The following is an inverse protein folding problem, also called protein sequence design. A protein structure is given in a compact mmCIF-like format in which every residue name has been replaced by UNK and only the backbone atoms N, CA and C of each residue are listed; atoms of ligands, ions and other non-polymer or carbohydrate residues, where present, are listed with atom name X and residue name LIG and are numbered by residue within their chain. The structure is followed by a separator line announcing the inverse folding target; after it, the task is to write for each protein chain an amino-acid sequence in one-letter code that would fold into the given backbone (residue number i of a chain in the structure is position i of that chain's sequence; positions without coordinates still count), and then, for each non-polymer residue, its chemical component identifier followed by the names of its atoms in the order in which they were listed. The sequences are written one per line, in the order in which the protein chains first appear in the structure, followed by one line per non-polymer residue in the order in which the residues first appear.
data_IF_404856883633
#
_entry.id   IF_404856883633
#
_cell.length_a   1.000
_cell.length_b   1.000
_cell.length_c   1.000
_cell.angle_alpha   90.00
_cell.angle_beta   90.00
_cell.angle_gamma   90.00
#
_symmetry.space_group_name_H-M   'P 1'
#
loop_
_entity.id
_entity.type
_entity.pdbx_description
1 polymer ?
#
# COMPACT_ATOMS: atom_id res chain seq x y z
N UNK A 1 11.82 2.78 49.65
CA UNK A 1 11.06 2.39 48.92
C UNK A 1 10.66 3.51 48.06
N UNK A 2 11.68 3.62 46.49
CA UNK A 2 11.29 5.00 45.91
C UNK A 2 10.77 4.25 44.99
N UNK A 3 9.80 5.18 44.47
CA UNK A 3 8.43 4.43 43.31
C UNK A 3 9.37 5.99 42.21
N UNK A 4 9.51 5.29 41.12
CA UNK A 4 10.24 6.16 40.09
C UNK A 4 9.22 5.66 38.99
N UNK A 5 8.28 7.14 38.67
CA UNK A 5 7.24 7.46 37.71
C UNK A 5 7.79 7.36 36.47
N UNK A 6 8.06 6.71 35.43
CA UNK A 6 7.92 6.73 33.76
C UNK A 6 7.00 7.89 33.59
N UNK A 7 7.66 8.94 32.67
CA UNK A 7 6.85 9.76 32.21
C UNK A 7 5.49 9.03 30.61
N UNK A 8 4.47 9.89 30.77
CA UNK A 8 3.45 9.64 30.44
C UNK A 8 3.90 9.44 28.86
N UNK A 9 3.83 8.82 27.45
CA UNK A 9 3.86 9.11 26.45
C UNK A 9 2.35 10.12 26.01
N UNK A 10 3.53 11.51 25.74
CA UNK A 10 2.21 12.29 24.81
C UNK A 10 1.40 11.80 23.84
N UNK A 11 0.16 11.52 23.92
CA UNK A 11 -0.63 11.23 22.17
C UNK A 11 -0.37 12.67 21.88
N UNK A 12 0.17 12.61 20.51
CA UNK A 12 0.33 13.88 19.79
C UNK A 12 -1.11 14.00 18.86
N UNK A 13 -1.79 14.43 19.50
CA UNK A 13 -3.55 14.74 19.07
C UNK A 13 -3.27 15.83 18.34
N UNK A 14 -2.90 15.70 17.12
CA UNK A 14 -3.32 16.53 15.44
C UNK A 14 -4.02 16.83 15.23
N UNK A 15 -4.63 18.27 15.31
CA UNK A 15 -5.91 18.66 15.19
C UNK A 15 -6.09 18.45 13.81
N UNK A 16 -7.57 17.60 13.68
CA UNK A 16 -7.81 17.78 12.37
C UNK A 16 -8.84 18.79 11.99
N UNK A 17 -8.38 19.78 11.31
CA UNK A 17 -9.14 20.45 10.67
C UNK A 17 -10.30 20.30 9.95
N UNK A 18 -11.10 20.24 10.12
CA UNK A 18 -12.45 19.58 9.69
C UNK A 18 -12.67 20.89 8.33
N UNK A 19 -12.12 20.08 6.96
CA UNK A 19 -12.56 20.88 5.76
C UNK A 19 -13.35 20.37 4.86
N UNK A 20 -14.53 21.60 4.61
CA UNK A 20 -15.79 20.89 4.04
C UNK A 20 -15.81 20.23 3.00
N UNK A 21 -16.65 19.72 2.08
CA UNK A 21 -16.92 19.08 1.22
C UNK A 21 -16.36 19.97 -0.01
N UNK A 22 -14.87 18.61 -0.34
CA UNK A 22 -13.86 18.53 -2.08
C UNK A 22 -14.60 19.58 -2.60
N UNK A 23 -14.47 20.69 -3.26
CA UNK A 23 -15.09 21.00 -4.54
C UNK A 23 -13.51 21.51 -5.02
N UNK A 24 -13.34 21.25 -6.03
CA UNK A 24 -11.96 21.80 -7.42
C UNK A 24 -10.65 21.09 -7.10
N UNK A 25 -9.88 20.58 -8.02
CA UNK A 25 -8.85 20.03 -8.42
C UNK A 25 -8.00 20.94 -7.83
N UNK A 26 -7.43 21.22 -6.89
CA UNK A 26 -5.84 22.00 -6.88
C UNK A 26 -5.11 21.09 -7.54
N UNK A 27 -4.72 21.55 -9.12
CA UNK A 27 -3.46 21.38 -9.49
C UNK A 27 -2.28 21.89 -8.37
N UNK A 28 -1.48 20.59 -7.74
CA UNK A 28 -0.31 20.52 -6.80
C UNK A 28 0.51 21.42 -8.25
N UNK A 29 1.59 21.93 -7.66
CA UNK A 29 2.34 22.68 -8.60
C UNK A 29 4.13 21.73 -8.24
N UNK A 30 3.88 20.43 -7.70
CA UNK A 30 4.87 19.49 -7.61
C UNK A 30 5.49 19.11 -9.27
N UNK A 31 6.64 18.88 -9.24
CA UNK A 31 7.42 18.40 -10.68
C UNK A 31 6.84 16.75 -11.14
N UNK A 32 6.46 16.58 -12.05
CA UNK A 32 6.22 15.08 -12.31
C UNK A 32 7.13 14.72 -12.42
N UNK A 33 7.06 13.09 -11.83
CA UNK A 33 8.07 11.82 -11.50
C UNK A 33 7.97 11.02 -12.19
N UNK A 34 8.51 10.77 -12.52
CA UNK A 34 8.94 9.56 -13.12
C UNK A 34 8.89 7.83 -12.39
N UNK A 35 7.61 7.35 -12.56
CA UNK A 35 7.41 6.16 -11.38
C UNK A 35 7.28 5.00 -11.93
N UNK A 36 7.33 3.76 -11.88
CA UNK A 36 7.62 2.77 -12.39
C UNK A 36 6.48 1.71 -11.33
N UNK A 37 5.44 1.16 -12.29
CA UNK A 37 4.30 0.26 -11.61
C UNK A 37 4.76 -1.16 -11.60
N UNK A 38 5.19 -1.95 -10.70
CA UNK A 38 5.41 -3.32 -11.23
C UNK A 38 3.96 -4.19 -10.82
N UNK A 39 3.38 -5.01 -11.29
CA UNK A 39 2.59 -5.52 -11.59
C UNK A 39 1.11 -4.69 -12.14
N UNK A 40 1.44 -3.96 -13.21
CA UNK A 40 0.14 -2.83 -13.70
C UNK A 40 -0.56 -2.98 -14.32
N UNK A 41 -0.54 -4.54 -14.94
CA UNK A 41 -1.66 -5.08 -15.42
C UNK A 41 -2.48 -5.55 -14.34
N UNK A 42 -2.49 -5.88 -13.55
CA UNK A 42 -3.47 -6.34 -12.45
C UNK A 42 -4.58 -5.30 -11.65
N UNK A 43 -5.53 -5.87 -10.68
CA UNK A 43 -6.57 -5.06 -10.81
C UNK A 43 -6.23 -3.73 -9.93
N UNK A 44 -5.58 -4.03 -8.87
CA UNK A 44 -4.83 -2.67 -8.22
C UNK A 44 -3.79 -1.69 -9.33
N UNK A 45 -2.69 -2.18 -10.08
CA UNK A 45 -2.17 -1.64 -10.77
C UNK A 45 -2.72 -1.15 -11.41
N UNK A 46 -3.59 -1.41 -12.60
CA UNK A 46 -4.51 -0.72 -13.51
C UNK A 46 -5.30 0.71 -12.97
N UNK A 47 -5.51 0.67 -11.59
CA UNK A 47 -5.93 1.80 -10.67
C UNK A 47 -4.58 2.84 -10.08
N UNK A 48 -3.50 2.15 -10.36
CA UNK A 48 -2.47 3.10 -9.41
C UNK A 48 -1.92 3.80 -10.96
N UNK A 49 -1.86 3.10 -12.26
CA UNK A 49 -1.37 3.59 -13.61
C UNK A 49 -2.16 4.52 -13.75
N UNK A 50 -3.41 4.78 -13.78
CA UNK A 50 -4.81 5.64 -13.99
C UNK A 50 -4.18 6.58 -12.78
N UNK A 51 -4.26 7.29 -11.84
CA UNK A 51 -3.70 8.18 -10.80
C UNK A 51 -2.55 8.57 -10.71
N UNK A 52 -1.68 8.13 -11.35
CA UNK A 52 -0.39 8.30 -11.72
C UNK A 52 -0.11 9.14 -12.92
N UNK A 53 -0.86 8.65 -13.72
CA UNK A 53 -1.12 9.56 -15.29
C UNK A 53 -2.24 10.87 -14.75
N UNK A 54 -3.12 10.48 -13.99
CA UNK A 54 -3.99 11.81 -13.65
C UNK A 54 -3.35 12.67 -12.92
N UNK A 55 -2.14 12.40 -12.05
CA UNK A 55 -1.40 13.54 -11.31
C UNK A 55 0.20 14.02 -12.56
N UNK A 56 0.00 13.67 -13.66
CA UNK A 56 0.72 14.31 -14.52
C UNK A 56 2.40 13.55 -14.62
N UNK A 57 2.22 12.31 -14.08
CA UNK A 57 3.74 11.42 -13.74
C UNK A 57 3.71 10.86 -15.30
N UNK A 58 5.10 10.52 -15.79
CA UNK A 58 5.32 9.45 -16.43
C UNK A 58 5.53 8.25 -15.92
N UNK A 59 4.73 7.09 -16.68
CA UNK A 59 4.65 5.74 -15.95
C UNK A 59 5.46 4.99 -16.64
N UNK A 60 5.96 4.00 -16.04
CA UNK A 60 6.44 2.85 -16.81
C UNK A 60 5.73 1.61 -15.92
N UNK A 61 5.08 0.87 -16.88
CA UNK A 61 4.38 -0.21 -16.34
C UNK A 61 4.89 -1.63 -16.92
N UNK A 62 5.42 -2.55 -15.84
CA UNK A 62 6.01 -4.09 -15.71
C UNK A 62 4.78 -4.71 -15.57
N UNK A 63 4.65 -5.84 -16.50
CA UNK A 63 3.64 -7.27 -16.62
C UNK A 63 3.86 -8.22 -17.52
N UNK A 64 3.30 -9.41 -17.02
CA UNK A 64 3.83 -10.22 -18.17
C UNK A 64 3.10 -10.54 -19.45
N UNK A 65 3.98 -10.74 -20.89
CA UNK A 65 4.10 -9.88 -21.46
C UNK A 65 2.13 -10.39 -22.16
N UNK A 66 1.53 -11.94 -21.58
CA UNK A 66 0.16 -12.14 -21.88
C UNK A 66 -0.64 -11.39 -21.38
N UNK A 67 -0.41 -10.43 -20.39
CA UNK A 67 -0.80 -9.34 -19.60
C UNK A 67 -1.05 -7.74 -20.27
N UNK A 68 -0.22 -7.62 -21.32
CA UNK A 68 0.09 -6.06 -22.30
C UNK A 68 -1.36 -6.02 -22.43
N UNK A 69 -2.55 -6.36 -23.36
CA UNK A 69 -3.42 -6.28 -23.40
C UNK A 69 -4.41 -5.41 -22.95
N UNK A 70 -4.44 -5.77 -21.30
CA UNK A 70 -5.44 -5.21 -20.07
C UNK A 70 -4.75 -3.62 -20.28
N UNK A 71 -3.26 -3.02 -20.29
CA UNK A 71 -3.10 -2.01 -20.61
C UNK A 71 -3.30 -0.73 -21.84
N UNK A 72 -3.84 -1.08 -23.08
CA UNK A 72 -4.29 -1.05 -24.51
C UNK A 72 -4.74 0.59 -24.23
N UNK A 73 -5.54 1.16 -22.93
CA UNK A 73 -6.40 2.44 -22.96
C UNK A 73 -5.28 2.91 -22.03
N UNK A 74 -4.48 2.56 -21.81
CA UNK A 74 -2.81 3.94 -21.27
C UNK A 74 -1.90 3.79 -22.21
N UNK A 75 -1.97 2.87 -23.27
CA UNK A 75 -0.79 2.35 -23.75
C UNK A 75 0.01 3.74 -24.56
N UNK A 76 -0.51 4.74 -25.04
CA UNK A 76 -0.49 5.90 -25.54
C UNK A 76 0.12 7.00 -24.27
N UNK A 77 0.24 6.34 -23.07
CA UNK A 77 0.67 7.32 -22.38
C UNK A 77 1.57 6.85 -21.35
N UNK A 78 1.79 5.80 -21.69
CA UNK A 78 2.98 5.23 -20.42
C UNK A 78 3.80 4.23 -21.48
N UNK A 79 5.32 3.62 -20.64
CA UNK A 79 6.14 2.83 -21.31
C UNK A 79 5.50 1.37 -21.11
N UNK A 80 5.32 0.61 -21.24
CA UNK A 80 5.42 -0.80 -21.15
C UNK A 80 6.21 -1.75 -21.16
N UNK A 81 6.53 -2.44 -19.75
CA UNK A 81 7.68 -3.54 -20.26
C UNK A 81 7.13 -4.88 -19.83
N UNK A 82 7.24 -5.64 -20.86
CA UNK A 82 7.24 -6.79 -20.78
C UNK A 82 8.02 -7.73 -20.20
N UNK A 83 7.32 -8.87 -19.42
CA UNK A 83 8.38 -9.43 -18.68
C UNK A 83 7.57 -10.05 -17.31
N UNK A 84 8.43 -11.03 -16.20
CA UNK A 84 7.91 -11.46 -14.89
C UNK A 84 8.27 -10.49 -14.22
N UNK A 85 8.01 -9.87 -13.29
CA UNK A 85 8.18 -9.56 -12.25
C UNK A 85 9.67 -9.17 -11.21
N UNK A 86 9.61 -10.84 -11.30
CA UNK A 86 10.91 -11.25 -10.45
C UNK A 86 11.97 -11.40 -11.13
N UNK A 87 12.25 -10.98 -12.61
CA UNK A 87 12.72 -11.28 -13.55
C UNK A 87 13.76 -9.64 -13.00
N UNK A 88 15.22 -9.73 -13.09
CA UNK A 88 16.31 -8.77 -12.76
C UNK A 88 16.40 -7.55 -13.93
N UNK A 89 16.62 -8.65 -15.09
CA UNK A 89 16.52 -7.72 -16.33
C UNK A 89 15.74 -6.98 -16.88
N UNK A 90 14.02 -7.59 -16.54
CA UNK A 90 13.06 -6.38 -16.75
C UNK A 90 12.95 -5.70 -16.20
N UNK A 91 13.16 -5.92 -14.22
CA UNK A 91 13.09 -5.32 -13.34
C UNK A 91 14.13 -3.92 -13.42
N UNK A 92 15.58 -4.26 -13.82
CA UNK A 92 16.38 -3.08 -14.05
C UNK A 92 15.98 -1.86 -15.02
N UNK A 93 15.37 -2.88 -16.42
CA UNK A 93 15.02 -1.70 -17.42
C UNK A 93 14.16 -0.76 -16.68
N UNK A 94 13.15 -1.56 -16.27
CA UNK A 94 11.70 -1.03 -16.02
C UNK A 94 12.24 0.26 -14.84
N UNK A 95 12.88 0.26 -14.16
CA UNK A 95 13.31 1.04 -12.72
C UNK A 95 14.24 1.96 -13.02
N UNK A 96 14.93 2.47 -14.53
CA UNK A 96 15.88 2.78 -14.47
C UNK A 96 15.24 4.38 -14.65
N UNK A 97 16.13 5.36 -13.72
CA UNK A 97 15.77 6.83 -13.90
C UNK A 97 14.24 6.86 -13.21
N UNK A 98 13.94 5.79 -12.32
CA UNK A 98 12.47 6.23 -12.15
C UNK A 98 12.90 6.74 -10.35
N UNK A 99 11.72 8.15 -9.89
CA UNK A 99 11.82 8.83 -8.80
C UNK A 99 11.12 7.80 -7.61
N UNK A 100 10.27 6.77 -8.38
CA UNK A 100 9.47 5.67 -7.48
C UNK A 100 9.21 4.43 -8.21
N UNK A 101 8.89 3.45 -7.22
CA UNK A 101 8.48 2.37 -7.50
C UNK A 101 7.53 1.82 -6.93
N UNK A 102 6.47 1.23 -7.24
CA UNK A 102 5.06 1.00 -6.62
C UNK A 102 4.99 -0.77 -7.07
N UNK A 103 4.91 -1.44 -6.31
CA UNK A 103 5.15 -3.12 -6.37
C UNK A 103 3.73 -3.38 -5.72
N UNK A 104 2.99 -4.36 -6.59
CA UNK A 104 1.91 -5.20 -5.58
C UNK A 104 2.57 -6.43 -5.65
N UNK A 105 2.31 -6.71 -4.38
CA UNK A 105 3.35 -7.91 -3.90
C UNK A 105 1.76 -8.93 -3.89
N UNK A 106 1.58 -9.94 -4.71
CA UNK A 106 0.08 -10.80 -4.46
C UNK A 106 0.79 -12.20 -4.16
N UNK A 107 0.32 -12.89 -2.85
CA UNK A 107 0.66 -14.03 -2.80
C UNK A 107 0.04 -15.06 -3.58
N UNK A 108 0.21 -15.46 -5.15
CA UNK A 108 -0.12 -16.12 -5.80
C UNK A 108 0.59 -17.27 -6.31
N UNK A 109 0.83 -18.20 -6.35
CA UNK A 109 1.08 -20.05 -7.28
C UNK A 109 2.24 -19.73 -7.29
N UNK A 110 3.33 -19.02 -7.35
CA UNK A 110 4.78 -19.19 -7.58
C UNK A 110 5.90 -18.77 -6.02
N UNK A 111 6.01 -20.11 -5.98
CA UNK A 111 7.06 -19.90 -4.86
C UNK A 111 8.18 -19.04 -5.02
N UNK A 112 8.29 -17.95 -3.65
CA UNK A 112 9.77 -16.70 -4.08
C UNK A 112 9.10 -16.28 -5.30
N UNK A 113 7.88 -16.03 -5.87
CA UNK A 113 7.69 -14.43 -6.52
C UNK A 113 8.16 -13.33 -5.99
N UNK A 114 6.96 -13.19 -4.56
CA UNK A 114 7.04 -11.75 -4.24
C UNK A 114 8.09 -12.05 -3.71
N UNK A 115 9.17 -12.77 -2.90
CA UNK A 115 10.64 -11.98 -2.42
C UNK A 115 10.97 -11.97 -3.85
N UNK A 116 11.20 -12.54 -4.52
CA UNK A 116 12.09 -12.35 -6.06
C UNK A 116 12.12 -11.22 -6.94
N UNK A 117 10.39 -10.39 -7.02
CA UNK A 117 10.40 -9.20 -6.88
C UNK A 117 10.43 -8.08 -6.09
N UNK A 118 10.62 -8.35 -5.25
CA UNK A 118 11.11 -7.29 -3.49
C UNK A 118 12.36 -7.56 -3.88
N UNK A 119 12.98 -8.26 -3.84
CA UNK A 119 14.47 -8.47 -3.81
C UNK A 119 14.98 -7.73 -4.99
N UNK A 120 14.63 -8.05 -6.50
CA UNK A 120 14.99 -7.24 -7.36
C UNK A 120 14.83 -5.88 -7.75
N UNK A 121 13.87 -5.12 -7.03
CA UNK A 121 13.56 -3.72 -7.12
C UNK A 121 14.32 -3.02 -5.54
N UNK A 122 14.77 -3.74 -4.61
CA UNK A 122 15.41 -3.55 -3.55
C UNK A 122 16.67 -2.76 -4.01
N UNK A 123 17.32 -4.24 -4.91
CA UNK A 123 18.55 -3.95 -5.66
C UNK A 123 18.99 -3.09 -6.87
N UNK A 124 18.18 -2.79 -7.56
CA UNK A 124 18.12 -2.35 -8.38
C UNK A 124 17.46 -0.80 -8.85
N UNK A 125 16.68 -0.53 -7.80
CA UNK A 125 15.68 0.88 -7.73
C UNK A 125 17.07 1.90 -7.48
N UNK A 126 16.86 3.28 -8.39
CA UNK A 126 17.97 4.38 -8.07
C UNK A 126 18.07 4.45 -6.37
N UNK A 127 18.78 4.99 -6.48
CA UNK A 127 19.54 5.33 -5.19
C UNK A 127 17.90 6.60 -4.89
N UNK A 128 17.67 6.67 -3.05
CA UNK A 128 16.86 7.51 -3.27
C UNK A 128 15.52 7.60 -3.53
N UNK A 129 15.33 6.45 -4.47
CA UNK A 129 14.03 6.45 -4.72
C UNK A 129 12.66 5.94 -3.56
N UNK A 130 11.30 6.65 -3.80
CA UNK A 130 10.46 6.49 -3.23
C UNK A 130 9.86 4.99 -3.23
N UNK A 131 9.92 3.53 -2.83
CA UNK A 131 9.60 2.45 -2.30
C UNK A 131 8.49 1.97 -1.80
N UNK A 132 7.08 1.67 -2.67
CA UNK A 132 5.88 1.56 -2.10
C UNK A 132 5.46 -0.09 -2.21
N UNK A 133 5.47 -0.54 -1.22
CA UNK A 133 4.84 -2.27 -1.63
C UNK A 133 3.48 -2.09 -0.79
N UNK A 134 2.77 -3.11 -1.47
CA UNK A 134 1.18 -3.43 -1.45
C UNK A 134 1.39 -4.87 -0.50
N UNK A 135 0.85 -4.90 0.14
CA UNK A 135 0.65 -6.35 1.24
C UNK A 135 -0.59 -6.59 2.24
N UNK A 136 -0.74 -7.49 2.68
CA UNK A 136 -1.98 -7.80 3.73
C UNK A 136 -2.09 -7.38 5.15
N UNK A 137 -3.52 -7.39 5.44
CA UNK A 137 -2.97 -7.19 6.98
C UNK A 137 -2.26 -8.26 8.28
N UNK A 138 -1.99 -9.04 7.61
CA UNK A 138 -1.47 -10.52 8.45
C UNK A 138 0.00 -10.08 8.28
N UNK A 139 0.33 -9.15 7.62
CA UNK A 139 2.12 -8.59 7.91
C UNK A 139 2.33 -7.77 8.96
N UNK A 140 3.44 -7.98 10.21
CA UNK A 140 3.37 -7.43 11.29
C UNK A 140 4.81 -6.99 11.34
N UNK A 141 5.20 -5.99 12.11
CA UNK A 141 6.53 -5.44 12.34
C UNK A 141 7.57 -5.50 13.68
N UNK A 142 6.40 -5.07 14.47
CA UNK A 142 6.57 -4.78 16.06
C UNK A 142 6.06 -5.40 17.05
N UNK A 143 5.21 -6.41 17.15
CA UNK A 143 4.14 -6.77 17.71
C UNK A 143 3.13 -6.17 18.35
N UNK A 144 2.91 -4.54 18.00
CA UNK A 144 1.97 -3.52 17.87
C UNK A 144 -0.17 -4.17 17.18
N UNK A 145 0.40 -4.98 16.60
CA UNK A 145 -0.99 -4.92 15.91
C UNK A 145 -1.97 -6.15 16.52
N UNK A 146 -2.82 -6.28 17.04
CA UNK A 146 -3.93 -6.74 17.49
C UNK A 146 -5.13 -7.34 16.86
N UNK A 147 -5.12 -8.40 16.57
CA UNK A 147 -6.06 -9.15 15.74
C UNK A 147 -6.88 -9.98 16.40
N UNK A 148 -8.14 -9.30 16.16
CA UNK A 148 -9.40 -9.70 16.31
C UNK A 148 -9.66 -11.39 16.74
N UNK A 149 -9.56 -12.30 17.42
CA UNK A 149 -10.01 -13.78 17.68
C UNK A 149 -10.65 -14.17 16.30
N UNK A 150 -11.39 -13.69 15.65
CA UNK A 150 -12.18 -13.94 14.46
C UNK A 150 -11.23 -14.29 13.23
N UNK A 151 -10.30 -13.31 13.06
CA UNK A 151 -9.76 -12.72 11.92
C UNK A 151 -8.36 -14.15 12.13
N UNK A 152 -7.90 -14.42 13.51
CA UNK A 152 -7.03 -15.12 14.07
C UNK A 152 -7.36 -16.42 13.67
N UNK A 153 -8.70 -17.39 14.16
CA UNK A 153 -9.32 -18.50 13.88
C UNK A 153 -9.54 -18.25 11.76
N UNK A 154 -9.58 -17.23 11.69
CA UNK A 154 -10.36 -17.43 9.76
C UNK A 154 -8.79 -17.66 9.50
N UNK A 155 -7.61 -17.58 9.56
CA UNK A 155 -6.17 -17.42 8.98
C UNK A 155 -6.34 -18.74 9.84
N UNK A 156 -6.20 -19.35 10.81
CA UNK A 156 -5.94 -20.60 11.15
C UNK A 156 -6.30 -21.64 10.47
N UNK A 157 -7.73 -21.52 10.34
CA UNK A 157 -8.36 -22.73 9.18
C UNK A 157 -8.55 -22.35 8.20
N UNK A 158 -8.34 -21.50 7.55
CA UNK A 158 -8.46 -20.92 6.07
C UNK A 158 -6.73 -20.85 5.24
N UNK A 159 -6.03 -20.69 6.39
CA UNK A 159 -4.71 -20.75 5.98
C UNK A 159 -3.79 -21.86 5.54
N UNK A 160 -3.98 -23.41 6.20
CA UNK A 160 -3.49 -24.43 5.74
C UNK A 160 -4.07 -24.66 4.18
N UNK A 161 -5.93 -24.48 3.95
CA UNK A 161 -6.36 -24.72 3.02
C UNK A 161 -5.45 -24.55 2.06
N UNK A 162 -5.63 -22.90 1.96
CA UNK A 162 -5.11 -21.81 1.05
C UNK A 162 -3.69 -22.64 0.06
N UNK A 163 -2.96 -22.60 1.11
CA UNK A 163 -1.68 -23.45 1.17
C UNK A 163 -1.68 -24.69 0.52
N UNK A 164 -2.35 -25.77 0.77
CA UNK A 164 -2.64 -27.07 0.10
C UNK A 164 -3.43 -26.54 -1.21
N UNK A 165 -3.90 -25.61 -1.50
CA UNK A 165 -4.73 -25.72 -3.25
C UNK A 165 -4.04 -24.48 -3.59
N UNK A 166 -2.59 -23.78 -3.16
CA UNK A 166 -1.51 -23.38 -3.83
C UNK A 166 -2.37 -21.89 -4.68
N UNK A 167 -3.54 -21.86 -3.95
CA UNK A 167 -4.16 -20.40 -4.25
C UNK A 167 -3.08 -18.76 -3.62
N UNK A 168 -2.45 -19.22 -2.16
CA UNK A 168 -1.78 -18.30 -2.00
C UNK A 168 -0.82 -18.38 -1.07
N UNK A 169 1.12 -18.32 -1.27
CA UNK A 169 1.19 -18.40 -1.08
C UNK A 169 1.99 -17.21 0.05
N UNK A 170 1.74 -16.95 1.48
CA UNK A 170 1.61 -15.88 2.34
C UNK A 170 2.79 -15.95 3.18
N UNK A 171 3.64 -17.07 3.10
CA UNK A 171 4.83 -17.17 3.43
C UNK A 171 5.90 -16.87 3.11
N UNK A 172 5.46 -16.62 1.57
CA UNK A 172 6.65 -15.76 0.35
C UNK A 172 6.53 -14.36 0.96
N UNK A 173 5.28 -13.50 0.81
CA UNK A 173 4.38 -12.40 1.21
C UNK A 173 5.66 -12.13 2.58
N UNK A 174 5.72 -12.65 3.34
CA UNK A 174 6.07 -12.17 4.87
C UNK A 174 7.48 -12.24 4.69
N UNK A 175 8.21 -13.17 3.41
CA UNK A 175 9.64 -13.25 3.76
C UNK A 175 10.17 -12.20 2.84
N UNK A 176 9.15 -11.58 2.11
CA UNK A 176 9.01 -10.28 0.93
C UNK A 176 9.38 -8.95 1.81
N UNK A 177 8.60 -9.24 3.10
CA UNK A 177 8.32 -7.98 3.59
C UNK A 177 9.44 -7.90 5.16
N UNK A 178 9.61 -9.01 4.99
CA UNK A 178 10.93 -9.23 6.04
C UNK A 178 12.31 -8.48 5.62
N UNK A 179 12.62 -8.81 3.86
CA UNK A 179 13.78 -8.29 3.54
C UNK A 179 13.51 -6.80 3.14
N UNK A 180 12.53 -6.23 2.96
CA UNK A 180 11.97 -4.98 2.97
C UNK A 180 12.32 -4.00 4.40
N UNK A 181 12.04 -4.82 4.94
CA UNK A 181 12.44 -4.03 6.59
C UNK A 181 13.57 -4.41 7.05
N UNK A 182 14.54 -4.74 6.44
CA UNK A 182 15.78 -4.82 6.42
C UNK A 182 16.58 -4.22 5.62
N UNK A 183 16.57 -3.60 4.57
CA UNK A 183 17.11 -2.85 3.81
C UNK A 183 16.82 -1.32 4.15
N UNK A 184 18.09 -0.36 4.23
CA UNK A 184 18.07 0.94 4.22
C UNK A 184 17.46 1.93 3.15
N UNK A 185 16.83 1.63 2.32
CA UNK A 185 15.84 2.04 1.14
C UNK A 185 14.73 3.08 1.98
N UNK A 186 14.22 4.03 0.90
CA UNK A 186 12.71 4.92 1.38
C UNK A 186 11.50 4.07 1.11
N UNK A 187 11.84 2.96 1.62
CA UNK A 187 9.73 1.96 1.89
C UNK A 187 9.25 2.34 1.98
N UNK A 188 7.94 2.10 1.79
CA UNK A 188 6.78 1.68 2.89
C UNK A 188 5.83 0.90 2.33
N UNK A 189 5.36 0.21 3.48
CA UNK A 189 4.60 -1.28 2.97
C UNK A 189 2.72 -0.65 3.31
N UNK A 190 2.28 -0.79 2.42
CA UNK A 190 1.32 -0.69 2.95
C UNK A 190 0.01 -1.64 3.03
N UNK A 191 -0.49 -2.02 3.73
CA UNK A 191 -0.94 -3.13 4.53
C UNK A 191 -2.79 -2.63 4.01
N UNK A 192 -2.87 -3.10 3.02
CA UNK A 192 -4.89 -3.54 3.01
C UNK A 192 -5.51 -4.60 3.17
N UNK A 193 -6.79 -4.12 3.80
CA UNK A 193 -7.93 -4.62 4.02
C UNK A 193 -8.66 -5.81 3.31
N UNK A 194 -9.89 -6.18 2.88
CA UNK A 194 -10.76 -6.24 2.47
C UNK A 194 -10.71 -5.17 1.21
N UNK A 195 -11.15 -5.59 -0.06
CA UNK A 195 -11.15 -4.73 -1.05
C UNK A 195 -12.25 -5.13 -2.04
N UNK A 196 -12.84 -4.18 -2.42
CA UNK A 196 -14.11 -4.25 -2.96
C UNK A 196 -13.45 -2.96 -4.18
N UNK A 197 -14.65 -3.35 -4.94
CA UNK A 197 -15.06 -2.71 -6.48
C UNK A 197 -15.86 -1.71 -6.18
N UNK A 198 -15.72 -0.79 -6.88
CA UNK A 198 -16.65 0.90 -7.09
C UNK A 198 -16.30 2.01 -6.89
N UNK A 199 -16.55 2.93 -7.26
CA UNK A 199 -16.33 4.27 -7.26
C UNK A 199 -15.46 4.73 -6.44
N UNK A 200 -14.49 5.79 -6.71
CA UNK A 200 -13.67 6.48 -5.56
C UNK A 200 -14.59 7.41 -4.64
N UNK A 201 -14.18 6.81 -3.14
CA UNK A 201 -14.77 7.21 -1.66
C UNK A 201 -13.67 8.02 -1.16
N UNK A 202 -12.57 8.81 -1.85
CA UNK A 202 -11.56 9.55 -1.56
C UNK A 202 -10.14 8.59 -0.09
N UNK A 203 -9.58 9.76 -0.24
CA UNK A 203 -8.27 8.73 0.21
C UNK A 203 -8.59 8.22 1.46
N UNK A 204 -7.97 6.75 1.70
CA UNK A 204 -8.02 5.66 3.03
C UNK A 204 -7.43 6.51 3.86
N UNK A 205 -7.87 6.49 5.30
CA UNK A 205 -7.72 6.74 6.53
C UNK A 205 -6.50 5.42 6.66
N UNK A 206 -5.69 5.83 7.87
CA UNK A 206 -4.58 5.06 7.97
C UNK A 206 -3.99 4.98 9.52
N UNK A 207 -3.39 3.93 9.88
CA UNK A 207 -3.18 3.46 11.05
C UNK A 207 -2.03 2.87 11.60
N UNK A 208 -0.45 3.15 12.47
CA UNK A 208 0.11 2.02 12.51
C UNK A 208 0.02 1.06 12.96
N UNK A 209 -1.38 0.81 13.48
CA UNK A 209 -1.23 -1.27 14.17
C UNK A 209 -2.94 -1.59 13.77
N UNK A 210 -2.87 -2.70 13.50
CA UNK A 210 -3.97 -3.18 12.94
C UNK A 210 -4.63 -3.40 14.59
N UNK A 211 -5.72 -3.25 14.39
CA UNK A 211 -6.45 -3.13 15.73
C UNK A 211 -7.07 -1.76 16.17
N UNK A 212 -6.18 -1.11 15.31
CA UNK A 212 -7.18 0.38 16.17
C UNK A 212 -8.63 0.79 15.95
N UNK A 213 -9.19 0.93 16.82
CA UNK A 213 -10.74 1.24 16.35
C UNK A 213 -11.08 1.96 15.15
N UNK A 214 -9.85 2.87 14.87
CA UNK A 214 -10.75 3.31 13.42
C UNK A 214 -10.62 2.29 12.36
N UNK A 215 -9.54 1.42 12.05
CA UNK A 215 -9.77 0.33 11.18
C UNK A 215 -10.53 -0.74 11.28
N UNK A 216 -11.77 -0.72 12.49
CA UNK A 216 -12.49 -2.03 12.28
C UNK A 216 -13.49 -2.34 11.45
N UNK A 217 -13.73 -1.52 10.46
CA UNK A 217 -14.52 -1.50 9.42
C UNK A 217 -14.17 -2.82 8.29
N UNK A 218 -12.58 -2.88 8.32
CA UNK A 218 -11.90 -3.81 7.15
C UNK A 218 -12.01 -3.88 5.69
N UNK A 219 -12.64 -2.44 5.35
CA UNK A 219 -12.83 -2.80 4.01
C UNK A 219 -12.36 -0.92 3.36
N UNK A 220 -11.73 -1.50 2.04
CA UNK A 220 -11.64 -0.34 1.61
C UNK A 220 -11.78 -0.13 -0.17
N UNK A 221 -12.28 0.97 -1.11
CA UNK A 221 -12.23 0.56 -2.49
C UNK A 221 -11.00 0.21 -3.12
N UNK A 222 -10.76 -0.59 -4.04
CA UNK A 222 -9.41 -0.90 -4.78
C UNK A 222 -9.10 0.45 -5.40
N UNK A 223 -10.03 1.20 -6.16
CA UNK A 223 -9.42 2.56 -6.47
C UNK A 223 -8.46 3.12 -5.60
N UNK A 224 -9.31 3.90 -4.68
CA UNK A 224 -8.78 4.56 -3.22
C UNK A 224 -7.05 3.85 -2.82
N UNK A 225 -7.56 2.36 -2.57
CA UNK A 225 -6.20 1.75 -2.13
C UNK A 225 -5.16 2.09 -3.07
N UNK A 226 -5.38 1.95 -4.26
CA UNK A 226 -4.31 2.61 -5.40
C UNK A 226 -4.09 3.94 -5.18
N UNK A 227 -4.77 4.76 -4.57
CA UNK A 227 -4.42 6.28 -4.90
C UNK A 227 -3.45 6.52 -3.80
N UNK A 228 -4.17 5.95 -2.17
CA UNK A 228 -3.04 6.32 -1.14
C UNK A 228 -1.55 5.36 -1.70
N UNK A 229 -1.33 4.73 -2.53
CA UNK A 229 -0.12 3.64 -3.14
C UNK A 229 0.51 5.19 -3.20
N UNK A 230 -0.24 5.52 -4.46
CA UNK A 230 -0.10 6.79 -5.21
C UNK A 230 0.82 8.17 -4.76
N UNK A 231 0.19 8.48 -3.96
CA UNK A 231 -0.24 9.71 -2.78
C UNK A 231 0.94 9.31 -1.84
N UNK A 232 1.45 8.53 -1.56
CA UNK A 232 2.44 8.04 -0.70
C UNK A 232 3.81 8.05 -1.33
N UNK A 233 4.20 7.85 -2.49
CA UNK A 233 5.46 8.27 -2.88
C UNK A 233 6.02 9.88 -2.59
N UNK A 234 5.03 10.95 -2.27
CA UNK A 234 5.09 12.45 -1.69
C UNK A 234 4.96 12.73 -0.34
N UNK A 235 4.57 11.42 0.10
CA UNK A 235 4.68 11.84 1.90
C UNK A 235 6.41 10.86 2.64
N UNK A 236 7.29 11.76 3.35
CA UNK A 236 7.44 11.34 3.47
C UNK A 236 7.40 10.85 5.30
N UNK A 237 6.29 11.53 5.93
CA UNK A 237 5.96 10.66 7.13
C UNK A 237 5.48 9.12 6.84
N UNK A 238 5.47 8.25 5.79
CA UNK A 238 5.14 7.34 5.55
C UNK A 238 6.85 6.64 5.03
N UNK A 239 7.80 7.27 5.14
CA UNK A 239 9.56 6.48 4.89
C UNK A 239 9.50 6.15 5.92
N UNK A 240 9.60 4.37 5.60
CA UNK A 240 10.10 3.33 6.90
C UNK A 240 8.74 2.79 7.47
N UNK A 241 8.06 2.90 6.97
CA UNK A 241 6.15 2.61 7.95
C UNK A 241 5.69 1.88 7.69
N UNK A 242 4.84 1.01 8.18
CA UNK A 242 3.51 0.18 7.76
C UNK A 242 2.33 0.15 7.90
N UNK A 243 1.96 1.95 7.51
CA UNK A 243 0.47 1.60 7.55
C UNK A 243 -0.59 0.72 7.07
N UNK A 244 -1.03 0.98 8.23
CA UNK A 244 -2.79 -0.05 7.85
C UNK A 244 -3.75 0.66 7.60
N UNK A 245 -4.42 0.45 6.11
CA UNK A 245 -5.36 1.41 5.53
C UNK A 245 -7.20 0.98 5.49
N UNK A 246 -8.04 1.89 5.66
CA UNK A 246 -9.74 1.89 5.37
C UNK A 246 -10.03 2.81 4.68
N UNK A 247 -10.91 2.64 4.00
CA UNK A 247 -11.88 3.04 3.44
C UNK A 247 -12.50 4.47 3.98
N UNK A 248 -12.48 5.97 3.59
CA UNK A 248 -12.50 6.91 4.57
C UNK A 248 -14.09 7.01 4.91
N UNK A 249 -14.85 6.37 4.08
CA UNK A 249 -16.18 6.62 4.33
C UNK A 249 -16.67 5.15 5.12
N UNK A 250 -15.44 4.57 5.34
CA UNK A 250 -16.39 3.19 6.45
C UNK A 250 -16.92 3.66 7.71
N UNK A 251 -17.61 2.59 8.32
CA UNK A 251 -18.63 2.95 9.46
C UNK A 251 -17.51 3.10 10.65
N UNK A 252 -16.47 2.40 10.22
CA UNK A 252 -15.54 3.03 12.15
C UNK A 252 -15.04 4.56 11.71
N UNK A 253 -14.66 4.85 10.35
CA UNK A 253 -14.29 6.36 10.40
C UNK A 253 -15.34 7.14 10.37
N UNK A 254 -16.25 6.58 10.02
CA UNK A 254 -17.26 8.08 10.31
C UNK A 254 -17.78 7.90 11.90
N UNK A 255 -17.62 6.92 12.70
CA UNK A 255 -18.02 7.01 14.00
C UNK A 255 -17.27 7.29 14.53
N UNK A 256 -16.03 7.38 14.44
CA UNK A 256 -14.84 8.47 15.00
C UNK A 256 -14.81 9.87 14.96
N UNK A 257 -15.24 10.33 13.54
CA UNK A 257 -15.40 11.65 13.52
C UNK A 257 -16.28 12.63 14.32
N UNK A 258 -17.51 11.68 14.22
CA UNK A 258 -18.75 12.15 15.01
C UNK A 258 -18.20 12.00 16.38
N UNK A 259 -17.75 11.42 16.75
CA UNK A 259 -17.06 11.07 18.14
C UNK A 259 -16.06 12.40 18.55
N UNK A 260 -15.07 12.65 18.10
CA UNK A 260 -14.25 13.88 18.47
C UNK A 260 -15.34 15.30 18.10
N UNK A 261 -15.80 15.35 16.65
CA UNK A 261 -16.86 16.56 16.84
C UNK A 261 -17.60 16.88 18.06
N UNK A 262 -18.07 15.64 18.84
CA UNK A 262 -19.07 16.00 20.26
C UNK A 262 -18.06 16.03 21.43
N UNK A 263 -16.78 15.80 21.32
CA UNK A 263 -15.52 16.47 22.62
C UNK A 263 -15.62 17.45 22.24
N UNK A 264 -15.55 18.55 21.12
CA UNK A 264 -14.80 19.70 20.85
C UNK A 264 -16.33 20.65 21.23
N UNK A 265 -17.19 20.03 21.35
CA UNK A 265 -18.74 21.01 21.67
C UNK A 265 -19.15 20.61 23.17
N UNK A 266 -18.41 19.93 24.00
CA UNK A 266 -19.03 20.17 25.31
C UNK A 266 -17.54 20.32 26.16
#
# INVERSE_FOLDING_TARGET
MTVINAPRSQVNLMSHRTEAPCTATATSSRSPMRVCIVGASGKLGRYMVQHALDRGDQVVGVCRAQSVPKLDAFASRMTIVAGATNDREVISHAVAGCDAVLVVLVPRGVHGYSTGTAQAVLDLAPPGARLIFSCGWHITRDGGDVYSWKLKALVAIAGPIAKLLRFADLDDQVEACRRIFASDTRWTVVRGSDLEEGGPQGLPVWSRHVGDPILASNMTRRVDFARFMVEATDDDRLVRELPAIVGCQSASVLTHARQGATEVTA
#
